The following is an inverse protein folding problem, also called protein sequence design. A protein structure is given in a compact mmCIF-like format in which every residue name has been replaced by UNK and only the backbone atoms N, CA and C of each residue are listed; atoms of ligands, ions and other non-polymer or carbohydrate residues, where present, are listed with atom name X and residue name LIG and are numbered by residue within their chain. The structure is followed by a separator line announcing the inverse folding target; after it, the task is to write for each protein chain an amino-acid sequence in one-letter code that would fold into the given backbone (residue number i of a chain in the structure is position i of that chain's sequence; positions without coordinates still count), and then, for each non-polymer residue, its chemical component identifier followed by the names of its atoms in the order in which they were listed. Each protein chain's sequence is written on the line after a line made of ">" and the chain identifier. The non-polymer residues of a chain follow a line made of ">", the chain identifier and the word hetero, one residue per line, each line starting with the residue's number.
data_IF_354749876115
#
_entry.id   IF_354749876115
#
_cell.length_a   1.000
_cell.length_b   1.000
_cell.length_c   1.000
_cell.angle_alpha   90.00
_cell.angle_beta   90.00
_cell.angle_gamma   90.00
#
_symmetry.space_group_name_H-M   'P 1'
#
loop_
_entity.id
_entity.type
_entity.pdbx_description
1 polymer ?
#
# COMPACT_ATOMS: atom_id res chain seq x y z
N UNK A 1 -13.69 -14.65 -12.88
CA UNK A 1 -14.45 -12.88 -11.59
C UNK A 1 -15.13 -13.72 -10.32
N UNK A 2 -14.81 -13.46 -9.35
CA UNK A 2 -15.81 -13.36 -8.36
C UNK A 2 -16.16 -11.43 -8.03
N UNK A 3 -17.54 -12.08 -7.44
CA UNK A 3 -18.61 -10.80 -7.27
C UNK A 3 -18.19 -10.26 -6.07
N UNK A 4 -18.26 -8.97 -5.58
CA UNK A 4 -18.08 -8.43 -4.51
C UNK A 4 -19.56 -7.41 -4.30
N UNK A 5 -20.64 -7.58 -3.72
CA UNK A 5 -21.76 -6.67 -3.18
C UNK A 5 -21.19 -5.72 -2.03
N UNK A 6 -21.68 -4.33 -2.56
CA UNK A 6 -21.25 -3.11 -2.01
C UNK A 6 -22.83 -2.49 -2.02
N UNK A 7 -22.92 -1.69 -1.01
CA UNK A 7 -24.17 -0.66 -0.71
C UNK A 7 -24.05 0.38 -1.88
N UNK A 8 -24.84 1.43 -1.97
CA UNK A 8 -25.31 2.31 -2.90
C UNK A 8 -24.16 3.39 -2.70
N UNK A 9 -24.11 3.93 -1.14
CA UNK A 9 -22.95 5.28 -1.15
C UNK A 9 -21.71 4.80 -1.29
N UNK A 10 -20.90 3.24 -1.09
CA UNK A 10 -20.06 2.60 -1.48
C UNK A 10 -19.77 2.79 -3.06
N UNK A 11 -20.95 2.09 -4.08
CA UNK A 11 -20.66 2.25 -5.13
C UNK A 11 -20.84 3.85 -5.73
N UNK A 12 -20.88 4.53 -5.11
CA UNK A 12 -21.01 6.27 -6.15
C UNK A 12 -19.21 6.49 -5.85
N UNK A 13 -19.05 6.19 -4.48
CA UNK A 13 -17.45 6.62 -3.66
C UNK A 13 -16.73 5.63 -5.11
N UNK A 14 -16.93 4.98 -5.31
CA UNK A 14 -15.69 4.31 -6.23
C UNK A 14 -15.69 4.65 -7.45
N UNK A 15 -17.29 5.14 -7.98
CA UNK A 15 -17.31 6.03 -9.19
C UNK A 15 -16.42 6.98 -9.62
N UNK A 16 -16.71 7.86 -8.40
CA UNK A 16 -15.89 8.89 -8.45
C UNK A 16 -14.48 8.94 -8.47
N UNK A 17 -13.58 8.21 -7.76
CA UNK A 17 -12.54 7.46 -7.57
C UNK A 17 -11.94 6.83 -8.80
N UNK A 18 -12.90 5.93 -9.82
CA UNK A 18 -12.39 5.76 -11.27
C UNK A 18 -11.79 7.09 -11.81
N UNK A 19 -13.15 7.99 -11.86
CA UNK A 19 -13.07 9.27 -12.89
C UNK A 19 -11.59 10.10 -12.32
N UNK A 20 -11.45 9.89 -11.14
CA UNK A 20 -9.91 10.94 -10.25
C UNK A 20 -9.19 10.13 -11.05
N UNK A 21 -8.84 9.08 -10.62
CA UNK A 21 -8.10 8.01 -11.12
C UNK A 21 -7.77 7.60 -12.42
N UNK A 22 -8.40 8.00 -13.28
CA UNK A 22 -8.56 8.36 -14.97
C UNK A 22 -8.10 6.25 -15.19
N UNK A 23 -8.78 5.59 -14.10
CA UNK A 23 -8.91 4.25 -13.74
C UNK A 23 -9.77 3.43 -15.43
N UNK A 24 -8.66 2.47 -15.76
CA UNK A 24 -10.01 1.69 -16.66
C UNK A 24 -10.71 1.05 -16.96
N UNK A 25 -10.70 0.10 -15.27
CA UNK A 25 -11.64 -0.60 -15.00
C UNK A 25 -11.67 -0.32 -13.48
N UNK A 26 -13.20 -0.80 -12.68
CA UNK A 26 -12.96 -0.44 -11.24
C UNK A 26 -12.27 -1.63 -10.52
N UNK A 27 -11.42 -2.93 -10.90
CA UNK A 27 -10.52 -4.11 -10.32
C UNK A 27 -9.16 -3.11 -10.27
N UNK A 28 -8.76 -2.00 -11.38
CA UNK A 28 -8.02 -1.46 -11.28
C UNK A 28 -8.26 -0.14 -10.24
N UNK A 29 -9.13 0.38 -10.21
CA UNK A 29 -9.19 1.20 -8.95
C UNK A 29 -9.02 0.68 -7.51
N UNK A 30 -9.73 -0.74 -7.50
CA UNK A 30 -9.58 -1.01 -6.13
C UNK A 30 -7.90 -2.07 -5.82
N UNK A 31 -7.37 -2.08 -6.79
CA UNK A 31 -5.54 -2.74 -6.72
C UNK A 31 -4.96 -1.39 -6.53
N UNK A 32 -5.09 -0.34 -7.09
CA UNK A 32 -4.38 0.89 -6.77
C UNK A 32 -4.75 1.33 -4.94
N UNK A 33 -5.78 1.03 -4.75
CA UNK A 33 -6.33 1.57 -3.28
C UNK A 33 -5.73 0.08 -2.33
N UNK A 34 -5.51 -1.14 -2.55
CA UNK A 34 -5.07 -1.98 -1.92
C UNK A 34 -3.68 -1.34 -1.82
N UNK A 35 -2.66 -1.02 -3.06
CA UNK A 35 -1.39 -0.72 -2.83
C UNK A 35 -0.89 0.24 -2.10
N UNK A 36 -1.71 1.41 -1.97
CA UNK A 36 -2.00 2.52 -1.59
C UNK A 36 -1.97 2.51 -0.04
N UNK A 37 -2.66 1.61 0.43
CA UNK A 37 -2.81 0.99 1.90
C UNK A 37 -2.00 0.31 1.97
N UNK A 38 -1.23 -0.75 1.69
CA UNK A 38 0.19 -1.30 2.15
C UNK A 38 1.31 -0.40 2.09
N UNK A 39 1.55 1.20 1.39
CA UNK A 39 2.29 2.04 1.22
C UNK A 39 1.77 2.75 2.50
N UNK A 40 0.86 2.86 2.97
CA UNK A 40 0.65 3.43 4.28
C UNK A 40 0.66 3.32 5.39
N UNK A 41 0.28 1.63 5.32
CA UNK A 41 0.30 0.78 6.71
C UNK A 41 2.04 0.26 6.83
N UNK A 42 3.01 0.28 5.93
CA UNK A 42 4.12 0.78 6.09
C UNK A 42 4.84 1.76 6.49
N UNK A 43 4.41 3.06 6.47
CA UNK A 43 4.39 4.29 6.30
C UNK A 43 4.52 4.56 8.62
N UNK A 44 3.31 3.64 8.42
CA UNK A 44 2.59 3.77 10.01
C UNK A 44 3.51 2.97 10.55
N UNK A 45 3.92 1.65 10.08
CA UNK A 45 5.11 0.68 10.87
C UNK A 45 6.49 1.26 11.18
N UNK A 46 6.81 1.94 10.33
CA UNK A 46 8.15 2.57 9.87
C UNK A 46 8.39 3.77 10.85
N UNK A 47 7.11 4.62 10.67
CA UNK A 47 6.94 6.03 12.10
C UNK A 47 7.06 5.19 13.60
N UNK A 48 6.82 3.92 13.86
CA UNK A 48 6.92 3.67 15.06
C UNK A 48 8.42 2.89 15.30
N UNK A 49 9.21 2.72 13.96
CA UNK A 49 10.51 2.27 14.22
C UNK A 49 11.27 3.68 14.41
N UNK A 50 11.53 4.38 15.73
CA UNK A 50 12.48 5.59 15.60
C UNK A 50 13.63 4.57 16.22
N UNK A 51 14.13 4.12 15.43
CA UNK A 51 15.93 3.71 15.12
C UNK A 51 16.68 4.52 15.15
N UNK A 52 17.58 4.20 16.01
CA UNK A 52 18.65 5.70 16.23
C UNK A 52 19.69 4.87 14.93
N UNK A 53 20.49 6.09 14.18
CA UNK A 53 21.46 6.01 13.56
C UNK A 53 22.14 4.76 13.52
N UNK A 54 22.97 4.32 14.58
CA UNK A 54 23.15 2.78 14.60
C UNK A 54 22.65 1.70 14.60
N UNK A 55 21.36 1.94 15.15
CA UNK A 55 20.38 0.55 14.75
C UNK A 55 20.18 0.57 13.65
N UNK A 56 20.09 1.56 12.69
CA UNK A 56 19.50 1.44 11.44
C UNK A 56 20.99 1.34 10.21
N UNK A 57 22.19 1.28 10.74
CA UNK A 57 23.57 0.78 10.06
C UNK A 57 23.75 -0.47 10.38
N UNK A 58 23.51 -1.13 11.52
CA UNK A 58 23.56 -2.44 11.96
C UNK A 58 22.32 -3.26 11.22
N UNK A 59 21.19 -2.43 10.42
CA UNK A 59 20.20 -3.17 10.04
C UNK A 59 20.56 -3.18 8.20
N UNK A 60 20.92 -2.05 7.89
CA UNK A 60 21.19 -2.53 6.40
C UNK A 60 22.31 -3.41 6.16
N UNK A 61 23.04 -3.28 7.28
CA UNK A 61 24.55 -4.48 6.78
C UNK A 61 23.70 -5.71 7.39
N UNK A 62 23.55 -6.15 7.92
CA UNK A 62 22.62 -7.51 7.90
C UNK A 62 22.16 -7.40 6.49
N UNK A 63 21.18 -6.35 6.06
CA UNK A 63 20.29 -6.98 4.61
C UNK A 63 21.30 -6.87 3.48
N UNK A 64 22.75 -6.41 3.46
CA UNK A 64 23.48 -6.45 2.78
C UNK A 64 24.13 -7.83 2.64
N UNK A 65 24.55 -8.30 3.53
CA UNK A 65 25.29 -9.79 4.31
C UNK A 65 24.29 -10.58 3.68
N UNK A 66 23.00 -10.45 3.41
CA UNK A 66 21.36 -11.48 2.94
C UNK A 66 21.38 -11.22 1.40
N UNK A 67 21.82 -10.42 0.99
CA UNK A 67 22.20 -10.15 -0.79
C UNK A 67 23.16 -10.74 -1.58
N UNK A 68 24.18 -11.26 -0.95
CA UNK A 68 25.14 -11.80 -0.99
C UNK A 68 25.39 -13.03 -1.04
N UNK A 69 25.23 -14.05 -0.64
CA UNK A 69 24.54 -15.65 -0.42
C UNK A 69 23.83 -16.21 -1.48
#
# INVERSE_FOLDING_TARGET
>A
MKTIAVDESTWRKIKQLKDKLEARSYDEVLQRLIETWHLVELDKKVDKVIMNEEEAELLINLLEKKKGS
#
